data_IF_501682805635
#
_entry.id   IF_501682805635
#
_cell.length_a   1.000
_cell.length_b   1.000
_cell.length_c   1.000
_cell.angle_alpha   90.00
_cell.angle_beta   90.00
_cell.angle_gamma   90.00
#
_symmetry.space_group_name_H-M   'P 1'
#
loop_
_entity.id
_entity.type
_entity.pdbx_description
1 polymer ?
#
# COMPACT_ATOMS: atom_id res chain seq x y z
N UNK A 1 -1.13 -19.09 33.92
CA UNK A 1 -1.25 -19.78 32.57
C UNK A 1 -1.45 -18.39 31.40
N UNK A 2 -0.49 -19.15 30.60
CA UNK A 2 -0.77 -17.84 29.17
C UNK A 2 -2.12 -18.21 28.62
N UNK A 3 -2.88 -16.62 28.13
CA UNK A 3 -4.05 -17.09 27.67
C UNK A 3 -4.40 -17.22 26.27
N UNK A 4 -3.61 -17.66 25.77
CA UNK A 4 -3.74 -17.91 24.48
C UNK A 4 -3.16 -19.56 24.36
N UNK A 5 -3.38 -20.35 23.26
CA UNK A 5 -3.09 -21.24 22.48
C UNK A 5 -2.37 -22.00 22.05
N UNK A 6 -1.58 -22.86 21.56
CA UNK A 6 -0.94 -22.22 20.46
C UNK A 6 -1.41 -23.37 18.92
N UNK A 7 -2.13 -23.15 18.25
CA UNK A 7 -2.73 -23.91 17.52
C UNK A 7 -2.43 -24.88 16.94
N UNK A 8 -1.03 -24.45 16.47
CA UNK A 8 0.08 -25.14 15.55
C UNK A 8 1.07 -24.55 15.32
N UNK A 9 2.23 -25.65 15.12
CA UNK A 9 3.94 -25.37 15.28
C UNK A 9 4.30 -26.05 14.00
N UNK A 10 5.29 -25.03 13.12
CA UNK A 10 6.21 -25.90 12.23
C UNK A 10 7.37 -25.41 12.81
N UNK A 11 8.02 -26.79 12.22
CA UNK A 11 9.67 -26.81 12.34
C UNK A 11 10.56 -27.23 11.19
N UNK A 12 9.92 -27.23 10.34
CA UNK A 12 10.01 -27.50 9.28
C UNK A 12 9.54 -27.07 7.97
N UNK A 13 10.32 -27.06 6.86
CA UNK A 13 9.72 -26.49 5.55
C UNK A 13 8.32 -27.28 5.09
N UNK A 14 8.41 -28.79 5.27
CA UNK A 14 7.20 -29.11 4.61
C UNK A 14 6.28 -28.84 5.66
N UNK A 15 6.33 -28.94 7.27
CA UNK A 15 5.07 -28.68 8.21
C UNK A 15 3.85 -27.34 7.76
N UNK A 16 4.97 -26.50 7.02
CA UNK A 16 4.90 -25.05 7.35
C UNK A 16 3.17 -24.44 5.80
N UNK A 17 3.06 -25.59 5.29
CA UNK A 17 1.46 -25.21 4.50
C UNK A 17 0.52 -25.62 4.82
N UNK A 18 0.56 -26.97 5.86
CA UNK A 18 -0.20 -27.50 6.77
C UNK A 18 -0.84 -26.40 8.27
N UNK A 19 0.03 -25.95 8.54
CA UNK A 19 0.16 -24.72 9.43
C UNK A 19 -0.78 -23.30 8.78
N UNK A 20 -0.21 -22.82 7.46
CA UNK A 20 -0.44 -21.57 6.88
C UNK A 20 -1.90 -21.72 5.76
N UNK A 21 -2.20 -22.97 5.86
CA UNK A 21 -4.09 -23.67 5.36
C UNK A 21 -4.42 -23.32 6.58
N UNK A 22 -4.31 -22.83 7.82
CA UNK A 22 -5.37 -22.53 8.64
C UNK A 22 -6.09 -21.51 9.12
N UNK A 23 -7.18 -21.60 8.96
CA UNK A 23 -7.68 -20.29 8.64
C UNK A 23 -8.02 -19.13 9.90
N UNK A 24 -7.57 -19.94 11.09
CA UNK A 24 -8.17 -19.87 12.66
C UNK A 24 -7.13 -18.68 13.42
N UNK A 25 -5.92 -18.53 12.44
CA UNK A 25 -5.03 -17.87 13.91
C UNK A 25 -5.02 -16.37 13.80
N UNK A 26 -5.02 -16.03 14.99
CA UNK A 26 -4.87 -14.49 15.23
C UNK A 26 -4.14 -13.89 14.97
N UNK A 27 -2.65 -14.57 15.68
CA UNK A 27 -1.59 -14.60 15.30
C UNK A 27 -0.42 -15.52 14.63
N UNK A 28 0.76 -14.48 13.66
CA UNK A 28 1.11 -15.65 13.05
C UNK A 28 2.74 -15.06 14.13
N UNK A 29 3.76 -16.10 14.37
CA UNK A 29 5.21 -15.80 14.58
C UNK A 29 6.15 -16.78 14.08
N UNK A 30 7.04 -15.57 13.79
CA UNK A 30 7.82 -16.22 12.03
C UNK A 30 9.47 -15.73 12.87
N UNK A 31 10.27 -17.05 12.84
CA UNK A 31 11.70 -16.52 12.05
C UNK A 31 11.95 -15.33 11.47
N UNK A 32 13.12 -14.93 11.82
CA UNK A 32 13.61 -13.62 10.60
C UNK A 32 14.00 -14.70 9.59
N UNK A 33 14.65 -15.35 10.00
CA UNK A 33 15.57 -16.41 8.69
C UNK A 33 14.60 -16.60 7.71
N UNK A 34 13.76 -17.32 7.99
CA UNK A 34 12.32 -17.57 7.09
C UNK A 34 12.12 -16.40 6.14
N UNK A 35 12.23 -15.02 6.22
CA UNK A 35 11.96 -14.13 5.55
C UNK A 35 13.29 -13.31 4.58
N UNK A 36 14.17 -13.76 4.96
CA UNK A 36 15.61 -13.49 3.94
C UNK A 36 14.95 -13.33 2.60
N UNK A 37 15.98 -12.74 1.99
CA UNK A 37 16.15 -12.94 0.27
C UNK A 37 16.54 -14.41 -0.36
N UNK A 38 15.64 -14.88 -1.02
CA UNK A 38 15.79 -16.56 -1.68
C UNK A 38 14.84 -17.55 -0.43
N UNK A 39 14.21 -17.19 0.58
CA UNK A 39 13.20 -17.85 1.44
C UNK A 39 11.93 -18.37 0.56
N UNK A 40 12.08 -19.12 0.58
CA UNK A 40 10.81 -20.65 -0.73
C UNK A 40 9.72 -19.76 0.00
N UNK A 41 9.34 -19.65 1.75
CA UNK A 41 8.17 -19.48 1.44
C UNK A 41 7.92 -17.91 2.23
N UNK A 42 8.50 -17.13 2.00
CA UNK A 42 8.64 -15.37 2.25
C UNK A 42 7.48 -14.89 1.69
N UNK A 43 7.60 -15.19 0.27
CA UNK A 43 6.17 -14.77 -0.46
C UNK A 43 4.27 -15.29 0.15
N UNK A 44 4.50 -16.51 0.99
CA UNK A 44 3.41 -16.66 1.11
C UNK A 44 3.29 -16.14 2.32
N UNK A 45 4.63 -16.06 3.68
CA UNK A 45 4.46 -15.70 4.93
C UNK A 45 4.04 -14.12 4.65
N UNK A 46 4.46 -13.42 3.74
CA UNK A 46 4.38 -12.05 3.22
C UNK A 46 2.66 -11.86 2.92
N UNK A 47 2.14 -13.10 2.42
CA UNK A 47 0.83 -12.56 1.54
C UNK A 47 0.08 -12.95 3.06
N UNK A 48 -0.02 -13.82 3.72
CA UNK A 48 -0.10 -14.06 5.33
C UNK A 48 -0.62 -12.90 6.40
N UNK A 49 0.99 -12.48 6.41
CA UNK A 49 0.82 -11.08 7.79
C UNK A 49 0.40 -10.14 6.91
N UNK A 50 -0.32 -9.85 5.94
CA UNK A 50 -1.79 -8.94 5.38
C UNK A 50 -3.03 -9.49 5.41
N UNK A 51 -3.31 -10.83 6.29
CA UNK A 51 -4.57 -11.25 6.73
C UNK A 51 -4.93 -11.24 8.26
N UNK A 52 -3.30 -11.67 8.81
CA UNK A 52 -3.38 -12.28 10.04
C UNK A 52 -2.61 -11.75 10.60
N UNK A 53 -2.30 -10.91 12.13
CA UNK A 53 -1.17 -10.46 12.68
C UNK A 53 0.39 -11.13 12.76
N UNK A 54 1.17 -10.52 12.64
CA UNK A 54 2.83 -11.17 12.25
C UNK A 54 3.07 -10.44 13.73
N UNK A 55 4.23 -11.68 14.39
CA UNK A 55 5.34 -11.52 15.19
C UNK A 55 6.49 -11.74 14.64
N UNK A 56 7.59 -11.14 13.96
CA UNK A 56 8.87 -11.35 13.79
C UNK A 56 9.74 -11.60 14.96
N UNK A 57 10.50 -12.54 14.92
CA UNK A 57 11.31 -13.23 16.11
C UNK A 57 12.61 -13.65 15.65
N UNK A 58 13.44 -13.43 16.62
CA UNK A 58 15.01 -13.65 16.06
C UNK A 58 15.74 -12.22 15.11
N UNK A 59 15.40 -11.10 14.91
CA UNK A 59 15.48 -10.08 14.59
C UNK A 59 16.96 -9.70 14.87
N UNK A 60 18.34 -9.53 13.96
CA UNK A 60 19.24 -8.98 14.54
C UNK A 60 18.53 -6.92 14.88
N UNK A 61 19.42 -6.83 15.90
CA UNK A 61 19.91 -5.70 16.07
C UNK A 61 20.07 -4.36 15.23
N UNK A 62 20.01 -5.09 13.71
CA UNK A 62 20.36 -4.05 12.70
C UNK A 62 18.64 -3.48 12.35
N UNK A 63 18.68 -1.73 12.03
CA UNK A 63 17.24 -1.10 11.79
C UNK A 63 17.24 -1.52 10.95
N UNK A 64 17.37 -1.91 9.39
CA UNK A 64 17.31 -2.08 8.27
C UNK A 64 16.43 -3.72 8.13
N UNK A 65 17.13 -4.37 9.16
CA UNK A 65 15.79 -6.01 9.20
C UNK A 65 14.67 -5.66 9.78
N UNK A 66 14.41 -4.90 10.90
CA UNK A 66 13.63 -4.46 11.93
C UNK A 66 12.88 -3.39 10.31
N UNK A 67 13.38 -3.03 10.00
CA UNK A 67 12.46 -2.03 9.16
C UNK A 67 12.16 -2.89 7.95
N UNK A 68 12.81 -3.59 7.32
CA UNK A 68 12.28 -4.32 6.25
C UNK A 68 11.01 -5.38 7.18
N UNK A 69 11.11 -5.72 8.28
CA UNK A 69 10.23 -6.84 8.88
C UNK A 69 8.74 -6.06 8.74
N UNK A 70 8.81 -4.16 9.39
CA UNK A 70 7.77 -3.54 9.69
C UNK A 70 7.33 -3.10 8.15
N UNK A 71 8.08 -2.95 6.69
CA UNK A 71 7.80 -1.74 5.67
C UNK A 71 7.12 -3.30 4.89
N UNK A 72 8.11 -4.28 4.66
CA UNK A 72 7.87 -4.82 3.22
C UNK A 72 7.24 -6.38 3.88
N UNK A 73 6.98 -6.86 5.08
CA UNK A 73 6.42 -7.95 5.52
C UNK A 73 5.43 -7.66 6.06
N UNK A 74 5.14 -6.53 6.55
CA UNK A 74 3.55 -6.02 7.37
C UNK A 74 3.79 -6.40 9.00
N UNK A 75 4.78 -6.88 9.44
CA UNK A 75 4.48 -7.45 11.22
C UNK A 75 3.93 -6.42 12.09
N UNK A 76 3.39 -6.91 12.65
CA UNK A 76 2.57 -6.25 13.88
C UNK A 76 3.65 -5.80 14.68
N UNK A 77 4.86 -6.47 14.80
CA UNK A 77 5.99 -6.19 15.89
C UNK A 77 7.26 -7.12 14.98
N UNK A 78 8.50 -6.99 16.10
CA UNK A 78 9.49 -7.92 16.30
C UNK A 78 10.02 -7.67 17.47
N UNK A 79 10.82 -8.83 17.67
CA UNK A 79 12.14 -9.29 18.47
C UNK A 79 13.37 -9.76 18.27
N UNK A 80 14.23 -8.64 19.08
CA UNK A 80 15.29 -9.22 18.51
C UNK A 80 16.28 -10.71 19.23
N UNK A 81 17.35 -10.82 18.55
CA UNK A 81 17.73 -12.07 19.35
C UNK A 81 18.04 -12.62 21.21
N UNK A 82 17.82 -13.44 21.81
CA UNK A 82 17.88 -13.51 22.56
C UNK A 82 16.63 -12.53 23.69
N UNK A 83 15.78 -12.61 23.34
CA UNK A 83 14.82 -11.64 23.91
C UNK A 83 14.08 -12.92 24.92
N UNK A 84 13.11 -11.95 26.27
CA UNK A 84 12.87 -13.21 27.20
C UNK A 84 11.77 -13.66 26.99
N UNK A 85 11.14 -14.90 27.38
CA UNK A 85 9.95 -15.17 27.09
C UNK A 85 8.66 -14.39 27.78
N UNK A 86 9.04 -13.16 28.67
CA UNK A 86 8.21 -12.27 29.61
C UNK A 86 8.01 -11.36 28.26
N UNK A 87 8.56 -11.14 27.46
CA UNK A 87 8.48 -9.98 26.14
C UNK A 87 8.52 -10.34 25.44
N UNK A 88 8.68 -11.49 24.35
CA UNK A 88 7.51 -11.84 24.28
C UNK A 88 5.95 -12.17 24.07
N UNK A 89 5.52 -12.63 25.69
CA UNK A 89 4.35 -13.00 26.16
C UNK A 89 4.00 -11.12 25.55
N UNK A 90 4.53 -10.49 26.14
CA UNK A 90 4.01 -8.66 26.49
C UNK A 90 3.63 -8.46 24.66
N UNK A 91 4.43 -8.57 24.05
CA UNK A 91 4.37 -8.64 22.82
C UNK A 91 3.31 -8.84 21.82
N UNK A 92 3.19 -10.32 22.18
CA UNK A 92 1.76 -10.76 21.59
C UNK A 92 0.49 -10.00 22.27
N UNK A 93 0.50 -10.10 23.64
CA UNK A 93 -0.12 -8.58 24.23
C UNK A 93 -1.03 -7.50 23.64
N UNK A 94 0.61 -6.94 23.56
CA UNK A 94 0.47 -5.82 22.97
C UNK A 94 -0.65 -5.65 21.35
N UNK A 95 0.42 -6.75 20.32
CA UNK A 95 -0.19 -6.95 19.12
C UNK A 95 -1.42 -7.33 18.76
N UNK A 96 -2.23 -8.46 20.09
CA UNK A 96 -3.80 -8.49 20.14
C UNK A 96 -4.15 -7.07 20.67
N UNK A 97 -4.19 -6.09 20.89
CA UNK A 97 -4.44 -5.27 21.07
C UNK A 97 -4.34 -3.97 19.93
N UNK A 98 -3.52 -4.07 18.76
CA UNK A 98 -3.71 -3.26 17.62
C UNK A 98 -2.15 -1.98 18.09
N UNK A 99 -1.52 -2.79 19.09
CA UNK A 99 -0.16 -1.92 19.72
C UNK A 99 0.80 -2.71 19.26
N UNK A 100 1.87 -2.00 18.65
CA UNK A 100 3.17 -2.05 18.60
C UNK A 100 4.33 -1.90 19.56
N UNK A 101 5.16 -2.70 19.94
CA UNK A 101 5.97 -2.32 21.01
C UNK A 101 7.31 -1.78 20.15
N UNK A 102 8.14 -0.90 19.72
CA UNK A 102 9.00 -0.50 19.43
C UNK A 102 10.09 0.68 20.00
N UNK A 103 10.91 0.68 19.35
CA UNK A 103 11.91 1.80 20.03
C UNK A 103 11.38 3.34 19.50
N UNK A 104 11.53 4.60 19.74
CA UNK A 104 11.34 5.61 19.65
C UNK A 104 12.02 5.63 18.36
N UNK A 105 13.11 5.47 18.52
CA UNK A 105 14.28 5.64 16.82
C UNK A 105 13.44 4.52 15.80
N UNK A 106 13.08 3.36 16.14
CA UNK A 106 12.40 2.59 15.13
C UNK A 106 11.34 3.13 14.37
N UNK A 107 10.55 3.65 15.59
CA UNK A 107 9.30 4.42 14.90
C UNK A 107 9.56 5.55 14.16
N UNK A 108 10.47 6.82 14.23
CA UNK A 108 10.90 7.76 13.05
C UNK A 108 11.84 7.36 12.26
N UNK A 109 12.45 6.13 12.16
CA UNK A 109 12.59 6.09 11.01
C UNK A 109 11.53 5.10 9.97
N UNK A 110 10.57 4.52 10.71
CA UNK A 110 9.60 4.00 9.96
C UNK A 110 8.76 5.31 9.40
N UNK A 111 8.53 6.39 10.02
CA UNK A 111 7.83 7.84 9.52
C UNK A 111 8.33 8.01 8.55
N UNK A 112 9.75 8.14 8.46
CA UNK A 112 10.80 9.25 7.74
C UNK A 112 10.40 8.42 6.37
N UNK A 113 10.48 6.96 6.32
CA UNK A 113 10.45 5.88 5.21
C UNK A 113 8.59 6.16 4.64
N UNK A 114 8.31 6.35 4.96
CA UNK A 114 6.48 6.03 4.93
C UNK A 114 6.67 7.35 4.06
N UNK A 115 6.81 9.14 4.78
CA UNK A 115 6.76 10.12 4.14
C UNK A 115 7.64 10.28 2.68
N UNK A 116 8.85 9.57 3.46
CA UNK A 116 9.49 9.36 1.82
C UNK A 116 8.74 8.76 0.78
N UNK A 117 8.16 7.89 0.98
CA UNK A 117 7.66 6.84 -0.30
C UNK A 117 6.48 7.51 -0.55
N UNK A 118 5.35 8.05 0.16
CA UNK A 118 4.48 9.22 -0.14
C UNK A 118 5.08 10.14 -1.03
N UNK A 119 5.66 10.73 -0.89
CA UNK A 119 5.97 11.88 -1.41
C UNK A 119 6.53 11.67 -2.88
N UNK A 120 7.52 9.97 -2.95
CA UNK A 120 7.84 9.59 -4.05
C UNK A 120 6.73 9.36 -5.23
N UNK A 121 5.76 8.23 -4.70
CA UNK A 121 4.39 8.12 -5.21
C UNK A 121 3.95 9.31 -5.61
N UNK A 122 3.51 10.53 -4.99
CA UNK A 122 3.27 11.51 -5.77
C UNK A 122 4.06 12.29 -6.76
N UNK A 123 5.31 12.43 -6.41
CA UNK A 123 5.91 12.62 -7.71
C UNK A 123 6.03 11.82 -8.85
N UNK A 124 6.25 10.71 -8.80
CA UNK A 124 6.01 9.48 -10.05
C UNK A 124 4.45 9.29 -10.39
N UNK A 125 3.56 9.88 -9.42
CA UNK A 125 1.85 10.16 -10.32
C UNK A 125 1.78 11.80 -10.61
N UNK A 126 2.72 12.56 -10.70
CA UNK A 126 2.95 14.10 -11.30
C UNK A 126 4.43 13.58 -12.65
N UNK A 127 5.22 12.57 -12.29
CA UNK A 127 6.29 12.55 -13.60
C UNK A 127 5.21 11.36 -14.92
N UNK A 128 4.73 10.30 -14.30
CA UNK A 128 4.12 9.51 -15.05
C UNK A 128 2.88 10.41 -16.04
N UNK A 129 2.76 11.58 -15.96
CA UNK A 129 1.89 12.29 -16.83
C UNK A 129 0.73 12.68 -16.34
N UNK A 130 0.13 12.36 -15.72
CA UNK A 130 -1.52 12.76 -14.91
C UNK A 130 -1.45 13.91 -14.79
N UNK A 131 -1.09 15.00 -15.52
CA UNK A 131 -1.20 16.75 -15.87
C UNK A 131 -1.65 16.62 -17.23
N UNK A 132 -3.26 16.87 -16.92
CA UNK A 132 -3.80 17.11 -18.64
C UNK A 132 -2.65 18.34 -18.97
N UNK A 133 -3.16 18.42 -20.15
CA UNK A 133 -2.19 20.16 -20.56
C UNK A 133 -3.55 21.07 -20.26
N UNK A 134 -3.08 22.10 -20.58
CA UNK A 134 -4.47 22.87 -20.50
C UNK A 134 -5.26 23.24 -21.67
N UNK A 135 -5.01 22.53 -22.08
CA UNK A 135 -6.30 22.51 -23.52
C UNK A 135 -6.80 21.08 -23.16
N UNK A 136 -6.68 20.02 -22.68
CA UNK A 136 -7.28 18.82 -22.34
C UNK A 136 -7.86 19.14 -20.96
N UNK A 137 -7.46 20.16 -20.11
CA UNK A 137 -8.27 20.75 -19.08
C UNK A 137 -9.11 21.48 -19.22
N UNK A 138 -9.12 22.16 -20.05
CA UNK A 138 -10.34 23.22 -20.79
C UNK A 138 -11.51 22.24 -21.47
N UNK A 139 -10.72 21.24 -22.46
CA UNK A 139 -12.20 20.66 -22.98
C UNK A 139 -12.54 19.80 -21.78
N UNK A 140 -11.90 19.24 -20.68
CA UNK A 140 -12.67 18.20 -19.38
C UNK A 140 -13.38 19.00 -18.83
N UNK A 141 -13.49 20.24 -18.29
CA UNK A 141 -14.22 21.61 -17.78
C UNK A 141 -15.65 21.62 -18.36
N UNK A 142 -15.54 21.82 -20.07
CA UNK A 142 -15.98 21.75 -20.87
C UNK A 142 -17.36 20.84 -20.78
N UNK A 143 -16.65 19.31 -20.74
CA UNK A 143 -17.41 17.80 -20.63
C UNK A 143 -18.43 18.12 -19.51
N UNK A 144 -17.65 18.67 -18.32
CA UNK A 144 -17.72 18.38 -16.83
C UNK A 144 -19.43 19.26 -17.05
N UNK A 145 -19.58 20.42 -18.04
CA UNK A 145 -20.68 21.32 -18.18
C UNK A 145 -21.95 20.87 -19.02
N UNK A 146 -21.69 19.13 -19.34
CA UNK A 146 -22.54 18.23 -20.50
C UNK A 146 -22.09 18.68 -21.69
N UNK A 147 -21.21 19.64 -22.07
CA UNK A 147 -21.28 19.92 -23.31
C UNK A 147 -21.01 19.08 -24.45
N UNK A 148 -21.28 18.75 -25.67
CA UNK A 148 -21.19 17.69 -26.87
C UNK A 148 -19.77 18.06 -27.51
N UNK A 149 -18.74 17.00 -28.17
CA UNK A 149 -18.00 17.47 -28.64
C UNK A 149 -18.03 18.08 -29.99
N UNK A 150 -19.28 18.33 -30.23
CA UNK A 150 -19.56 19.87 -31.48
C UNK A 150 -19.84 21.21 -31.03
N UNK A 151 -20.05 21.58 -29.70
CA UNK A 151 -20.33 22.40 -29.18
C UNK A 151 -18.70 23.06 -28.39
N UNK A 152 -18.20 21.66 -28.04
CA UNK A 152 -17.26 22.03 -27.52
C UNK A 152 -16.01 22.68 -28.64
N UNK A 153 -15.96 22.14 -30.19
CA UNK A 153 -15.08 22.37 -31.17
C UNK A 153 -15.74 23.97 -31.50
N UNK A 154 -16.88 24.33 -31.43
CA UNK A 154 -17.40 25.74 -31.82
C UNK A 154 -16.92 26.56 -30.44
N UNK A 155 -17.21 26.14 -29.29
CA UNK A 155 -17.05 27.33 -28.12
C UNK A 155 -15.40 27.36 -28.07
N UNK A 156 -14.60 26.38 -28.69
CA UNK A 156 -12.84 26.67 -28.49
C UNK A 156 -12.30 26.66 -29.82
N UNK A 157 -13.04 27.01 -31.10
CA UNK A 157 -12.56 27.50 -32.61
C UNK A 157 -11.60 26.35 -33.29
N UNK A 158 -11.74 24.81 -33.25
CA UNK A 158 -11.21 23.42 -33.50
C UNK A 158 -12.49 22.79 -33.93
N UNK A 159 -11.46 21.77 -34.54
CA UNK A 159 -12.19 20.47 -35.51
C UNK A 159 -13.09 19.81 -34.40
N UNK A 160 -13.86 18.85 -34.51
CA UNK A 160 -14.35 18.21 -33.97
C UNK A 160 -13.54 16.61 -33.77
N UNK A 161 -12.84 16.40 -34.62
CA UNK A 161 -11.75 15.45 -34.51
C UNK A 161 -10.40 15.86 -33.67
N UNK A 162 -9.95 16.86 -33.60
CA UNK A 162 -9.13 17.65 -32.30
C UNK A 162 -9.70 17.35 -31.15
N UNK A 163 -11.17 17.66 -30.97
CA UNK A 163 -11.56 17.11 -29.48
C UNK A 163 -11.66 15.69 -28.85
N UNK A 164 -12.06 15.18 -30.00
CA UNK A 164 -11.94 13.47 -29.87
C UNK A 164 -10.32 13.34 -29.39
N UNK A 165 -9.75 13.59 -30.16
CA UNK A 165 -8.21 13.06 -29.65
C UNK A 165 -7.99 13.71 -28.73
N UNK A 166 -8.03 14.77 -28.06
CA UNK A 166 -7.88 15.27 -26.26
C UNK A 166 -8.70 14.44 -25.84
N UNK A 167 -9.54 13.79 -25.97
CA UNK A 167 -10.87 13.47 -25.29
C UNK A 167 -9.96 11.48 -25.16
N UNK A 168 -9.62 11.28 -26.35
CA UNK A 168 -8.84 10.02 -25.96
C UNK A 168 -7.55 10.11 -25.36
N UNK A 169 -6.91 11.12 -25.07
CA UNK A 169 -6.00 11.56 -24.60
C UNK A 169 -5.98 11.49 -23.35
N UNK A 170 -6.68 12.83 -23.10
CA UNK A 170 -7.86 12.49 -20.92
C UNK A 170 -7.82 11.09 -20.88
N UNK A 171 -8.41 10.13 -21.03
CA UNK A 171 -8.84 9.18 -20.99
C UNK A 171 -7.86 8.08 -20.33
N UNK A 172 -6.76 8.06 -21.55
CA UNK A 172 -6.03 7.36 -21.34
C UNK A 172 -5.10 7.96 -20.29
N UNK A 173 -4.82 9.12 -19.98
CA UNK A 173 -4.08 9.95 -18.56
C UNK A 173 -4.54 9.62 -17.24
N UNK A 174 -6.08 9.85 -17.51
CA UNK A 174 -6.54 9.55 -16.08
C UNK A 174 -7.19 7.87 -16.18
N UNK A 175 -6.49 7.43 -17.21
CA UNK A 175 -7.01 5.80 -17.05
C UNK A 175 -8.47 5.35 -16.80
N UNK A 176 -9.80 6.21 -17.65
CA UNK A 176 -10.75 6.05 -17.38
C UNK A 176 -11.27 5.20 -18.68
N UNK A 177 -12.47 4.71 -18.82
CA UNK A 177 -12.90 3.64 -19.54
C UNK A 177 -13.84 4.99 -20.49
N UNK A 178 -14.47 5.59 -20.19
CA UNK A 178 -15.23 6.69 -20.94
C UNK A 178 -15.24 7.89 -20.56
N UNK A 179 -16.45 9.11 -21.09
CA UNK A 179 -16.37 10.18 -21.48
C UNK A 179 -17.54 10.45 -19.74
N UNK A 180 -18.08 9.43 -19.24
CA UNK A 180 -18.91 9.22 -18.72
C UNK A 180 -18.50 9.25 -17.27
N UNK A 181 -17.46 8.81 -17.13
CA UNK A 181 -16.47 7.80 -16.17
C UNK A 181 -15.57 9.10 -15.68
N UNK A 182 -15.20 10.18 -16.42
CA UNK A 182 -14.74 11.07 -16.48
C UNK A 182 -15.45 12.24 -15.75
N UNK A 183 -16.76 12.54 -16.19
CA UNK A 183 -17.85 13.40 -15.32
C UNK A 183 -18.08 12.94 -13.95
N UNK A 184 -18.31 11.27 -13.82
CA UNK A 184 -18.13 10.67 -12.65
C UNK A 184 -17.30 11.53 -11.85
N UNK A 185 -15.55 11.03 -12.56
CA UNK A 185 -14.48 11.29 -11.39
C UNK A 185 -14.03 12.91 -11.33
N UNK A 186 -14.42 13.75 -12.39
CA UNK A 186 -14.50 15.24 -11.59
C UNK A 186 -15.92 15.56 -10.50
N UNK A 187 -16.93 14.80 -10.19
CA UNK A 187 -17.60 14.96 -9.19
C UNK A 187 -16.91 14.77 -7.84
N UNK A 188 -16.27 13.57 -7.98
CA UNK A 188 -15.91 12.36 -6.86
C UNK A 188 -14.59 13.53 -6.31
N UNK A 189 -13.90 13.69 -7.03
CA UNK A 189 -13.07 14.20 -6.52
C UNK A 189 -12.74 15.73 -6.21
N UNK A 190 -13.75 16.85 -6.74
CA UNK A 190 -13.60 17.76 -6.76
C UNK A 190 -12.25 18.70 -7.68
N UNK A 191 -12.52 19.41 -8.46
CA UNK A 191 -11.58 19.63 -9.37
C UNK A 191 -10.97 21.22 -8.52
N UNK A 192 -9.42 20.46 -7.82
CA UNK A 192 -8.31 21.85 -7.50
C UNK A 192 -7.54 21.93 -8.67
N UNK A 193 -7.75 23.03 -9.49
CA UNK A 193 -6.93 23.21 -10.52
C UNK A 193 -6.08 24.62 -9.66
N UNK A 194 -4.68 24.65 -9.63
CA UNK A 194 -3.86 25.92 -9.76
C UNK A 194 -4.32 27.08 -10.26
N UNK A 195 -5.37 27.90 -9.18
CA UNK A 195 -5.17 29.11 -9.95
C UNK A 195 -3.94 29.75 -9.98
N UNK A 196 -3.54 30.26 -11.67
CA UNK A 196 -2.90 31.13 -12.05
C UNK A 196 -3.10 32.65 -11.29
#
# INVERSE_FOLDING_TARGET
MPSFAILQTASRLDELEAVLGSDRSDLLVVEFGLLSEGGVYRQRICALSSEVKTLVIDVSDNEDEILYCIERVGASGYLPHNTSVEELIRNIKAIMRGETLCSPRIAHLSFQRMSQRARRGEEAWRANGTHLTRRETEILRLVEHGLSNKEIATRLKIEVSTVKNHMHNILDKLQLPSRHSAVNHLKEQGFSVPRS
#
